data_IF_323043816394
#
_entry.id   IF_323043816394
#
_cell.length_a   1.000
_cell.length_b   1.000
_cell.length_c   1.000
_cell.angle_alpha   90.00
_cell.angle_beta   90.00
_cell.angle_gamma   90.00
#
_symmetry.space_group_name_H-M   'P 1'
#
loop_
_entity.id
_entity.type
_entity.pdbx_description
1 polymer ?
#
# COMPACT_ATOMS: atom_id res chain seq x y z
N UNK A 1 -7.24 19.99 -26.98
CA UNK A 1 -7.29 20.32 -28.26
C UNK A 1 -6.90 21.46 -28.50
N UNK A 2 -6.60 22.43 -29.19
CA UNK A 2 -7.11 24.12 -29.36
C UNK A 2 -7.90 23.86 -30.73
N UNK A 3 -8.97 24.69 -30.66
CA UNK A 3 -10.19 24.80 -31.90
C UNK A 3 -9.10 25.74 -32.66
N UNK A 4 -9.52 25.47 -34.29
CA UNK A 4 -9.16 25.77 -35.54
C UNK A 4 -8.31 27.50 -35.08
N UNK A 5 -9.40 28.40 -34.57
CA UNK A 5 -8.58 30.10 -35.16
C UNK A 5 -7.91 30.26 -34.07
N UNK A 6 -7.72 29.05 -32.81
CA UNK A 6 -6.88 29.23 -31.56
C UNK A 6 -5.83 28.78 -32.16
N UNK A 7 -5.56 27.70 -32.96
CA UNK A 7 -4.46 27.01 -33.29
C UNK A 7 -3.70 27.31 -34.40
N UNK A 8 -4.52 28.50 -35.22
CA UNK A 8 -3.88 29.28 -36.41
C UNK A 8 -3.47 30.60 -35.58
N UNK A 9 -3.51 30.80 -34.43
CA UNK A 9 -2.47 32.29 -34.01
C UNK A 9 -1.78 31.76 -32.88
N UNK A 10 -1.40 30.53 -32.49
CA UNK A 10 -0.57 29.96 -31.62
C UNK A 10 0.76 30.10 -32.42
N UNK A 11 1.63 30.52 -31.75
CA UNK A 11 2.85 30.57 -31.98
C UNK A 11 3.70 29.42 -32.22
N UNK A 12 2.56 27.77 -31.78
CA UNK A 12 3.37 26.77 -32.06
C UNK A 12 4.94 26.29 -31.65
N UNK A 13 5.82 27.11 -30.36
CA UNK A 13 6.79 27.19 -30.16
C UNK A 13 6.20 26.36 -28.70
N UNK A 14 6.49 24.83 -28.89
CA UNK A 14 6.74 24.39 -27.76
C UNK A 14 8.09 23.56 -26.78
N UNK A 15 8.48 23.84 -25.71
CA UNK A 15 9.49 23.59 -25.09
C UNK A 15 8.77 22.66 -24.05
N UNK A 16 9.19 21.48 -24.59
CA UNK A 16 9.13 20.07 -23.81
C UNK A 16 9.59 20.11 -22.60
N UNK A 17 9.22 20.29 -21.35
CA UNK A 17 10.03 19.87 -20.12
C UNK A 17 9.73 18.51 -19.91
N UNK A 18 10.30 17.69 -19.99
CA UNK A 18 10.52 16.25 -19.95
C UNK A 18 11.32 16.02 -19.11
N UNK A 19 10.71 15.11 -18.15
CA UNK A 19 11.88 15.05 -16.34
C UNK A 19 12.84 13.49 -17.03
N UNK A 20 14.05 13.51 -17.58
CA UNK A 20 14.87 12.15 -18.10
C UNK A 20 15.93 12.08 -17.48
N UNK A 21 15.71 12.36 -15.60
CA UNK A 21 17.15 11.93 -14.80
C UNK A 21 18.00 10.60 -15.18
N UNK A 22 19.12 10.43 -15.47
CA UNK A 22 19.57 9.41 -14.91
C UNK A 22 19.70 9.08 -13.34
N UNK A 23 19.80 7.39 -13.32
CA UNK A 23 20.30 7.28 -12.15
C UNK A 23 21.18 8.11 -11.24
N UNK A 24 22.51 8.64 -11.79
CA UNK A 24 22.87 9.27 -11.60
C UNK A 24 23.10 10.38 -11.05
N UNK A 25 22.38 11.07 -12.04
CA UNK A 25 21.84 12.70 -11.73
C UNK A 25 20.66 12.35 -10.28
N UNK A 26 19.70 11.56 -10.69
CA UNK A 26 18.53 11.37 -9.53
C UNK A 26 19.60 10.90 -8.26
N UNK A 27 20.58 10.38 -8.22
CA UNK A 27 21.49 10.35 -7.10
C UNK A 27 22.27 11.77 -6.44
N UNK A 28 22.61 12.23 -7.68
CA UNK A 28 23.44 13.39 -7.25
C UNK A 28 22.25 14.68 -6.67
N UNK A 29 20.85 14.48 -7.46
CA UNK A 29 20.03 15.41 -7.34
C UNK A 29 19.55 15.11 -5.58
N UNK A 30 19.60 13.94 -4.94
CA UNK A 30 19.20 13.92 -3.49
C UNK A 30 19.94 13.76 -2.85
N UNK A 31 21.34 13.72 -2.69
CA UNK A 31 22.25 14.37 -2.30
C UNK A 31 22.78 16.31 -2.17
N UNK A 32 22.48 16.62 -3.07
CA UNK A 32 22.36 18.23 -3.19
C UNK A 32 21.01 18.93 -2.53
N UNK A 33 20.19 17.86 -2.53
CA UNK A 33 18.72 18.19 -1.67
C UNK A 33 18.89 18.18 -0.49
N UNK A 34 20.07 17.28 -0.33
CA UNK A 34 20.51 16.86 1.68
C UNK A 34 21.33 17.72 2.41
N UNK A 35 22.51 18.11 1.15
CA UNK A 35 23.43 19.33 1.69
C UNK A 35 22.90 20.91 1.72
N UNK A 36 23.77 21.29 3.11
CA UNK A 36 23.31 22.78 3.17
C UNK A 36 24.29 23.46 2.30
N UNK A 37 22.97 24.79 1.68
CA UNK A 37 23.26 25.85 0.49
C UNK A 37 24.42 26.62 1.12
N UNK A 38 25.33 27.20 0.49
CA UNK A 38 26.89 27.61 1.01
C UNK A 38 26.24 28.92 1.77
N UNK A 39 25.32 30.01 0.94
CA UNK A 39 24.63 31.17 1.37
C UNK A 39 24.57 30.65 2.97
N UNK A 40 23.65 29.95 3.05
CA UNK A 40 23.11 29.56 5.04
C UNK A 40 24.36 29.65 5.53
N UNK A 41 25.38 29.53 5.21
CA UNK A 41 26.32 28.84 5.79
C UNK A 41 27.17 29.58 6.47
N UNK A 42 26.94 30.67 5.89
CA UNK A 42 27.90 32.08 6.28
C UNK A 42 27.81 32.81 7.49
N UNK A 43 26.95 32.28 8.43
CA UNK A 43 26.19 33.42 9.18
C UNK A 43 27.00 33.41 10.71
N UNK A 44 27.58 32.34 10.41
CA UNK A 44 28.55 31.97 12.09
C UNK A 44 29.98 31.18 11.54
N UNK A 45 30.81 30.96 12.50
CA UNK A 45 31.96 29.80 12.52
C UNK A 45 31.61 28.70 12.74
N UNK A 46 30.45 28.89 14.33
CA UNK A 46 30.67 27.57 14.64
C UNK A 46 29.10 27.14 13.45
N UNK A 47 28.36 27.32 12.83
CA UNK A 47 27.91 27.35 12.06
C UNK A 47 28.32 26.54 10.52
N UNK A 48 29.71 26.95 10.25
CA UNK A 48 30.86 26.78 9.12
C UNK A 48 30.72 25.36 9.70
N UNK A 49 30.98 24.86 11.01
CA UNK A 49 31.89 23.56 11.13
C UNK A 49 30.28 22.62 11.09
N UNK A 50 29.44 23.06 11.88
CA UNK A 50 28.55 21.86 11.87
C UNK A 50 27.69 21.68 10.06
N UNK A 51 27.87 22.42 9.82
CA UNK A 51 27.41 22.23 8.30
C UNK A 51 28.41 21.70 7.33
N UNK A 52 29.72 21.62 7.55
CA UNK A 52 30.73 20.71 7.63
C UNK A 52 30.84 19.37 7.17
N UNK A 53 30.41 19.37 8.88
CA UNK A 53 30.14 18.35 9.47
C UNK A 53 28.74 17.55 9.00
N UNK A 54 28.03 17.94 8.40
CA UNK A 54 26.67 17.26 7.83
C UNK A 54 26.97 16.76 6.36
N UNK A 55 27.65 18.09 5.58
CA UNK A 55 27.89 17.40 4.29
C UNK A 55 28.86 16.18 4.22
N UNK A 56 29.89 16.15 5.35
CA UNK A 56 30.42 15.08 4.82
C UNK A 56 29.80 14.10 5.64
N UNK A 57 28.95 13.73 6.25
CA UNK A 57 27.82 13.07 6.62
C UNK A 57 27.06 12.41 5.45
N UNK A 58 26.73 13.91 4.86
CA UNK A 58 25.58 13.59 3.74
C UNK A 58 26.35 12.76 2.67
N UNK A 59 27.59 13.35 1.93
CA UNK A 59 28.26 12.77 1.00
C UNK A 59 28.49 11.17 1.82
N UNK A 60 28.97 10.84 2.87
CA UNK A 60 29.22 9.44 3.13
C UNK A 60 27.88 8.29 3.26
N UNK A 61 26.72 8.98 3.41
CA UNK A 61 25.43 8.16 3.35
C UNK A 61 25.26 7.90 1.97
N UNK A 62 24.84 9.22 1.16
CA UNK A 62 24.80 8.80 -0.14
C UNK A 62 25.84 8.05 -0.98
N UNK A 63 27.18 7.78 -0.09
CA UNK A 63 28.00 6.69 -1.14
C UNK A 63 27.76 5.20 -0.42
N UNK A 64 26.93 5.46 0.57
CA UNK A 64 26.87 3.92 1.23
C UNK A 64 25.95 3.03 -0.06
N UNK A 65 26.20 1.81 0.32
CA UNK A 65 25.64 0.73 -0.67
C UNK A 65 24.20 0.62 -0.21
N UNK A 66 23.70 0.87 0.66
CA UNK A 66 22.30 0.63 1.26
C UNK A 66 21.85 2.00 1.05
N UNK A 67 21.75 3.42 1.03
CA UNK A 67 21.50 4.17 0.81
C UNK A 67 21.31 4.14 -1.26
N UNK A 68 22.18 3.71 -1.36
CA UNK A 68 22.06 3.77 -2.92
C UNK A 68 21.18 2.51 -3.52
N UNK A 69 21.34 1.57 -2.64
CA UNK A 69 20.31 0.30 -3.10
C UNK A 69 18.87 1.16 -2.89
N UNK A 70 17.83 2.01 -1.74
CA UNK A 70 17.00 2.37 -1.49
C UNK A 70 16.60 3.37 -2.24
N UNK A 71 17.72 4.40 -2.91
CA UNK A 71 17.50 5.59 -3.97
C UNK A 71 17.23 5.09 -4.80
N UNK A 72 17.79 3.18 -5.60
CA UNK A 72 17.61 2.81 -6.82
C UNK A 72 16.29 2.34 -6.91
N UNK A 73 16.14 1.62 -5.71
CA UNK A 73 14.39 1.09 -5.55
C UNK A 73 13.51 2.27 -6.18
N UNK A 74 13.83 3.53 -5.45
CA UNK A 74 13.12 4.68 -5.25
C UNK A 74 13.06 5.53 -6.64
N UNK A 75 13.86 5.33 -7.58
CA UNK A 75 14.26 5.82 -8.76
C UNK A 75 13.24 4.76 -9.62
N UNK A 76 13.40 3.72 -9.72
CA UNK A 76 12.41 2.21 -10.34
C UNK A 76 11.07 2.64 -9.91
N UNK A 77 10.64 3.31 -9.23
CA UNK A 77 9.15 3.52 -8.85
C UNK A 77 8.78 4.88 -10.10
N UNK A 78 9.37 5.92 -9.13
CA UNK A 78 9.31 7.12 -9.68
C UNK A 78 10.28 8.01 -9.91
N UNK A 79 10.80 8.34 -10.89
CA UNK A 79 12.46 9.34 -11.44
C UNK A 79 11.96 10.50 -10.58
N UNK A 80 10.69 11.20 -10.43
CA UNK A 80 10.66 12.62 -9.96
C UNK A 80 11.30 13.51 -9.71
N UNK A 81 11.45 14.62 -9.32
CA UNK A 81 12.23 15.20 -8.18
C UNK A 81 11.13 15.52 -7.04
N UNK A 82 9.75 15.71 -7.93
CA UNK A 82 9.04 15.77 -6.28
C UNK A 82 8.82 14.18 -5.76
N UNK A 83 8.83 13.02 -6.76
CA UNK A 83 8.56 11.79 -5.46
C UNK A 83 10.01 11.90 -4.40
N UNK A 84 11.33 11.94 -5.42
CA UNK A 84 12.69 12.17 -4.63
C UNK A 84 12.21 12.90 -3.32
N UNK A 85 11.98 14.34 -3.69
CA UNK A 85 11.76 15.40 -2.18
C UNK A 85 10.94 14.71 -1.24
N UNK A 86 9.54 13.95 -1.35
CA UNK A 86 8.79 12.91 -0.93
C UNK A 86 9.46 11.80 0.06
N UNK A 87 10.19 11.57 -0.43
CA UNK A 87 11.04 10.47 0.00
C UNK A 87 12.05 10.98 0.73
N UNK A 88 12.74 12.23 0.67
CA UNK A 88 13.68 12.00 1.94
C UNK A 88 13.18 12.68 3.46
N UNK A 89 11.82 14.24 2.48
CA UNK A 89 11.07 14.72 3.74
C UNK A 89 11.08 13.82 5.00
N UNK A 90 10.60 12.24 5.21
CA UNK A 90 10.53 12.31 6.39
C UNK A 90 11.72 11.84 7.00
N UNK A 91 12.62 11.87 6.09
CA UNK A 91 14.19 10.94 6.68
C UNK A 91 14.40 12.46 7.62
N UNK A 92 14.29 13.78 7.18
CA UNK A 92 15.20 15.00 7.88
C UNK A 92 14.16 15.14 8.62
N UNK A 93 12.96 15.36 8.47
CA UNK A 93 11.59 15.57 9.96
C UNK A 93 11.69 14.85 11.12
N UNK A 94 12.67 13.74 10.95
CA UNK A 94 13.06 12.81 12.37
C UNK A 94 14.27 13.55 12.98
N UNK A 95 15.06 14.17 12.60
CA UNK A 95 15.89 14.94 12.88
C UNK A 95 14.99 15.79 13.83
N UNK A 96 15.60 15.52 15.60
CA UNK A 96 14.86 16.63 16.93
C UNK A 96 15.42 16.88 17.95
N UNK A 97 15.57 17.36 18.52
CA UNK A 97 16.07 18.49 19.46
C UNK A 97 15.19 18.07 21.03
N UNK A 98 14.89 17.40 22.09
CA UNK A 98 13.90 17.43 22.73
C UNK A 98 13.78 18.82 23.45
N UNK A 99 12.57 19.03 24.20
CA UNK A 99 12.38 20.26 25.19
C UNK A 99 13.38 20.53 26.03
N UNK A 100 14.15 19.51 26.23
CA UNK A 100 15.23 19.72 27.53
C UNK A 100 16.47 20.11 26.90
N UNK A 101 16.54 20.64 25.58
CA UNK A 101 17.94 20.56 24.54
C UNK A 101 18.89 19.37 24.24
N UNK A 102 18.51 18.02 24.79
CA UNK A 102 18.97 16.95 24.50
C UNK A 102 18.71 16.52 23.12
N UNK A 103 19.81 16.46 22.19
CA UNK A 103 19.52 15.71 20.67
C UNK A 103 19.13 14.45 20.67
N UNK A 104 17.81 13.93 19.85
CA UNK A 104 16.91 12.84 19.80
C UNK A 104 17.57 12.02 19.00
N UNK A 105 17.22 12.47 17.50
CA UNK A 105 18.35 11.99 16.35
C UNK A 105 18.74 12.72 15.65
N UNK A 106 20.37 13.34 15.41
CA UNK A 106 21.13 14.14 15.08
C UNK A 106 21.88 13.46 13.70
N UNK A 107 21.39 12.13 13.06
CA UNK A 107 21.50 12.29 11.94
C UNK A 107 20.65 11.18 11.22
N UNK A 108 20.70 11.27 9.68
CA UNK A 108 19.71 10.29 8.60
C UNK A 108 20.89 9.19 8.72
N UNK A 109 20.13 7.96 8.51
CA UNK A 109 21.17 6.76 8.57
C UNK A 109 20.66 5.78 7.05
N UNK A 110 21.68 5.13 6.77
CA UNK A 110 21.29 4.03 5.59
C UNK A 110 20.33 3.30 6.19
N UNK A 111 19.44 2.81 7.20
CA UNK A 111 18.76 1.90 7.90
C UNK A 111 17.72 3.27 7.34
N UNK A 112 17.67 4.21 7.73
CA UNK A 112 16.39 5.12 7.76
C UNK A 112 16.13 5.14 5.88
N UNK A 113 16.74 5.18 5.08
CA UNK A 113 16.70 5.31 3.70
C UNK A 113 15.75 4.13 2.99
N UNK A 114 16.46 2.72 3.91
CA UNK A 114 15.78 1.32 3.49
C UNK A 114 14.57 1.03 3.96
N UNK A 115 14.71 1.27 5.41
CA UNK A 115 13.20 1.52 5.90
C UNK A 115 11.69 2.50 5.40
N UNK A 116 12.16 3.81 4.98
CA UNK A 116 11.24 4.48 4.03
C UNK A 116 11.10 3.78 2.43
N UNK A 117 12.22 2.88 1.80
CA UNK A 117 11.62 2.45 0.48
C UNK A 117 10.93 1.24 0.93
N UNK A 118 11.10 0.53 1.78
CA UNK A 118 10.30 -0.89 1.87
C UNK A 118 9.21 -0.49 2.47
N UNK A 119 8.84 0.88 3.59
CA UNK A 119 7.87 1.32 3.60
C UNK A 119 6.87 1.64 2.13
N UNK A 120 7.40 2.45 1.48
CA UNK A 120 6.20 2.72 -0.05
C UNK A 120 6.36 1.97 -0.88
N UNK A 121 7.15 0.91 -0.24
CA UNK A 121 6.67 -0.44 -1.06
C UNK A 121 5.47 -1.41 -0.56
N UNK A 122 5.15 -1.04 0.49
CA UNK A 122 4.30 -1.98 1.23
C UNK A 122 2.50 -2.05 0.55
N UNK A 123 1.93 -2.58 0.44
CA UNK A 123 0.60 -2.42 -0.25
C UNK A 123 -0.59 -2.78 0.83
N UNK A 124 -0.36 -1.47 1.52
CA UNK A 124 -1.77 -0.68 2.11
C UNK A 124 -2.96 -1.51 2.61
N UNK A 125 -3.48 -1.96 1.28
CA UNK A 125 -4.56 -3.22 1.90
C UNK A 125 -4.20 -4.23 2.89
N UNK A 126 -3.01 -4.75 2.66
CA UNK A 126 -2.24 -5.64 4.27
C UNK A 126 -2.93 -4.53 5.36
N UNK A 127 -2.43 -3.51 5.46
CA UNK A 127 -3.12 -2.64 6.59
C UNK A 127 -4.03 -3.06 7.10
N UNK A 128 -5.31 -2.52 6.11
CA UNK A 128 -6.71 -2.92 6.23
C UNK A 128 -7.18 -4.39 6.70
N UNK A 129 -6.82 -4.97 5.71
CA UNK A 129 -7.09 -6.06 5.70
C UNK A 129 -6.87 -6.66 7.40
N UNK A 130 -5.78 -6.14 8.21
CA UNK A 130 -4.93 -6.59 9.63
C UNK A 130 -6.24 -6.02 10.44
N UNK A 131 -6.77 -5.06 9.96
CA UNK A 131 -7.84 -4.34 10.84
C UNK A 131 -9.31 -4.79 10.40
N UNK A 132 -9.68 -5.98 9.78
CA UNK A 132 -11.06 -6.77 9.71
C UNK A 132 -11.52 -6.97 11.06
N UNK A 133 -12.11 -7.40 11.46
CA UNK A 133 -12.74 -8.62 12.28
C UNK A 133 -12.77 -9.78 11.49
N UNK A 134 -13.06 -10.51 12.52
CA UNK A 134 -13.14 -12.09 12.12
C UNK A 134 -14.54 -12.32 11.08
N UNK A 135 -15.53 -11.80 11.42
CA UNK A 135 -16.68 -11.78 10.26
C UNK A 135 -16.29 -11.16 8.99
N UNK A 136 -15.75 -10.29 8.38
CA UNK A 136 -15.46 -9.60 7.89
C UNK A 136 -14.51 -10.23 6.76
N UNK A 137 -13.50 -10.86 7.72
CA UNK A 137 -12.69 -11.72 7.19
C UNK A 137 -12.54 -13.02 5.93
N UNK A 138 -14.06 -13.60 7.03
CA UNK A 138 -14.69 -14.76 6.66
C UNK A 138 -15.41 -14.81 5.63
N UNK A 139 -16.05 -13.57 5.50
CA UNK A 139 -16.93 -13.02 4.35
C UNK A 139 -15.97 -13.05 3.26
N UNK A 140 -14.64 -12.02 3.41
CA UNK A 140 -14.08 -11.98 2.10
C UNK A 140 -12.98 -12.96 1.70
N UNK A 141 -13.00 -14.15 2.46
CA UNK A 141 -12.17 -15.29 2.47
C UNK A 141 -13.55 -16.63 1.51
N UNK A 142 -14.88 -16.17 1.86
CA UNK A 142 -15.56 -16.99 1.28
C UNK A 142 -16.00 -16.52 -0.48
N UNK A 143 -15.67 -15.10 -0.60
CA UNK A 143 -15.73 -14.86 -1.57
C UNK A 143 -14.51 -15.13 -3.28
N UNK A 144 -13.17 -15.38 -2.03
CA UNK A 144 -11.91 -15.73 -2.51
C UNK A 144 -12.73 -17.03 -2.77
N UNK A 145 -13.15 -18.20 -1.88
CA UNK A 145 -13.06 -19.70 -2.07
C UNK A 145 -14.26 -19.60 -2.99
N UNK A 146 -15.21 -18.74 -3.00
CA UNK A 146 -16.34 -19.15 -4.66
C UNK A 146 -15.78 -18.81 -5.57
N UNK A 147 -14.76 -17.67 -5.81
CA UNK A 147 -14.07 -17.49 -7.02
C UNK A 147 -12.73 -18.57 -7.26
N UNK A 148 -12.58 -19.06 -6.56
CA UNK A 148 -11.70 -19.75 -7.16
C UNK A 148 -12.30 -21.30 -7.11
N UNK A 149 -13.72 -21.69 -6.59
CA UNK A 149 -13.89 -23.24 -6.64
C UNK A 149 -14.93 -22.86 -8.51
N UNK A 150 -15.34 -21.95 -8.61
CA UNK A 150 -16.48 -21.78 -9.80
C UNK A 150 -16.07 -21.07 -10.62
N UNK A 151 -14.79 -20.24 -10.43
CA UNK A 151 -14.59 -19.41 -11.88
C UNK A 151 -15.08 -18.22 -11.91
N UNK A 152 -16.09 -18.01 -10.94
CA UNK A 152 -16.74 -16.29 -11.03
C UNK A 152 -16.05 -15.09 -10.15
N UNK A 153 -16.08 -14.47 -11.12
CA UNK A 153 -15.28 -13.09 -10.90
C UNK A 153 -16.83 -12.16 -10.05
N UNK A 154 -17.83 -12.20 -10.41
CA UNK A 154 -18.74 -11.51 -9.43
C UNK A 154 -18.99 -12.53 -8.53
N UNK A 155 -19.86 -11.71 -7.53
CA UNK A 155 -20.94 -11.75 -6.76
C UNK A 155 -21.91 -11.55 -5.63
N UNK A 156 -22.95 -12.04 -4.99
CA UNK A 156 -23.49 -10.93 -4.13
C UNK A 156 -23.36 -11.65 -2.21
N UNK A 157 -23.73 -11.03 -1.88
CA UNK A 157 -23.97 -11.08 -0.36
C UNK A 157 -24.82 -12.50 0.14
N UNK A 158 -25.48 -12.68 -0.92
CA UNK A 158 -26.10 -14.44 -0.87
C UNK A 158 -25.22 -15.10 -0.85
N UNK A 159 -24.78 -15.10 -1.74
CA UNK A 159 -22.93 -15.90 -1.93
C UNK A 159 -22.41 -16.31 -1.00
N UNK A 160 -21.99 -14.66 -0.57
CA UNK A 160 -20.72 -15.13 0.06
C UNK A 160 -21.19 -15.21 1.66
N UNK A 161 -22.62 -15.20 1.90
CA UNK A 161 -23.18 -15.65 3.59
C UNK A 161 -23.34 -17.12 3.55
N UNK A 162 -23.84 -17.35 2.36
CA UNK A 162 -23.75 -18.89 1.97
C UNK A 162 -22.76 -19.87 2.47
N UNK A 163 -21.41 -19.60 1.81
CA UNK A 163 -19.89 -20.28 1.83
C UNK A 163 -20.03 -19.73 3.31
N UNK A 164 -20.21 -18.66 3.64
CA UNK A 164 -19.61 -18.73 5.13
C UNK A 164 -20.40 -19.10 6.34
N UNK A 165 -21.89 -19.43 5.94
CA UNK A 165 -22.54 -20.52 6.73
C UNK A 165 -22.31 -21.94 6.35
N UNK A 166 -21.70 -22.42 5.49
CA UNK A 166 -21.25 -23.95 5.48
C UNK A 166 -20.04 -23.91 5.97
N UNK A 167 -19.39 -23.02 6.14
CA UNK A 167 -18.05 -22.97 6.83
C UNK A 167 -18.10 -23.52 8.17
N UNK A 168 -18.71 -22.43 8.89
CA UNK A 168 -19.54 -22.32 10.03
C UNK A 168 -20.02 -23.63 10.89
N UNK A 169 -20.75 -24.31 9.65
CA UNK A 169 -21.72 -25.48 9.72
C UNK A 169 -20.50 -26.69 9.95
N UNK A 170 -19.05 -26.38 9.46
CA UNK A 170 -17.94 -27.43 9.61
C UNK A 170 -18.23 -28.40 8.24
N UNK A 171 -19.00 -28.20 7.22
CA UNK A 171 -19.05 -29.24 6.02
C UNK A 171 -18.29 -28.79 4.79
N UNK A 172 -17.76 -27.64 4.89
CA UNK A 172 -16.32 -27.20 4.42
C UNK A 172 -14.81 -27.62 4.91
N UNK A 173 -14.72 -28.15 6.17
CA UNK A 173 -13.76 -27.66 7.17
C UNK A 173 -13.78 -28.23 8.69
N UNK A 174 -13.28 -29.29 9.28
CA UNK A 174 -13.60 -29.45 10.09
C UNK A 174 -13.34 -28.53 11.45
N UNK A 175 -13.61 -27.31 11.38
CA UNK A 175 -13.77 -25.74 11.62
C UNK A 175 -14.88 -25.66 12.94
N UNK A 176 -15.98 -27.05 13.08
CA UNK A 176 -16.84 -26.20 13.77
C UNK A 176 -16.65 -25.69 15.52
N UNK A 177 -17.04 -24.42 15.72
CA UNK A 177 -17.37 -23.78 17.03
C UNK A 177 -16.41 -22.91 16.74
N UNK A 178 -15.28 -22.27 16.03
CA UNK A 178 -14.29 -21.86 16.04
C UNK A 178 -14.46 -20.08 15.48
N UNK A 179 -15.68 -20.09 14.80
CA UNK A 179 -16.12 -18.86 14.17
C UNK A 179 -17.49 -18.66 14.88
N UNK A 180 -18.13 -18.05 15.07
CA UNK A 180 -19.98 -18.28 15.62
C UNK A 180 -20.80 -17.58 14.20
N UNK A 181 -21.85 -18.79 14.02
CA UNK A 181 -22.42 -18.46 12.84
C UNK A 181 -23.08 -16.68 13.23
N UNK A 182 -22.78 -16.19 12.80
CA UNK A 182 -23.33 -14.66 12.69
C UNK A 182 -24.80 -14.43 11.81
N UNK A 183 -26.02 -13.54 12.67
CA UNK A 183 -26.93 -13.75 12.02
C UNK A 183 -26.90 -12.75 10.67
N UNK A 184 -27.87 -13.13 9.93
CA UNK A 184 -27.68 -12.11 8.81
C UNK A 184 -27.67 -10.76 8.47
N UNK A 185 -28.46 -10.28 9.42
CA UNK A 185 -28.49 -9.08 9.66
C UNK A 185 -26.95 -8.10 10.22
N UNK A 186 -26.28 -8.93 11.30
CA UNK A 186 -25.01 -9.11 11.58
C UNK A 186 -24.06 -8.84 10.15
N UNK A 187 -24.23 -10.02 9.86
CA UNK A 187 -23.14 -10.36 8.47
C UNK A 187 -23.77 -9.30 7.23
N UNK A 188 -25.06 -8.93 7.36
CA UNK A 188 -24.65 -7.58 5.99
C UNK A 188 -24.53 -6.44 6.73
N UNK A 189 -24.02 -6.21 8.06
CA UNK A 189 -23.52 -4.78 8.41
C UNK A 189 -21.78 -4.90 8.24
N UNK A 190 -21.19 -6.50 8.32
CA UNK A 190 -19.82 -6.59 7.85
C UNK A 190 -20.02 -6.26 6.43
N UNK A 191 -20.72 -6.86 5.38
CA UNK A 191 -20.44 -6.79 4.05
C UNK A 191 -20.50 -4.80 3.89
N UNK A 192 -22.18 -4.29 4.07
CA UNK A 192 -21.63 -2.74 3.90
C UNK A 192 -20.38 -2.10 4.47
N UNK A 193 -19.95 -2.87 5.68
CA UNK A 193 -18.42 -2.14 5.74
C UNK A 193 -17.04 -2.75 4.95
N UNK A 194 -17.61 -3.83 4.31
CA UNK A 194 -16.41 -4.46 3.28
C UNK A 194 -16.61 -3.42 2.18
N UNK A 195 -17.69 -2.89 2.07
CA UNK A 195 -18.07 -2.32 0.27
C UNK A 195 -17.29 -0.95 0.92
N UNK A 196 -17.73 -0.08 2.02
CA UNK A 196 -17.42 1.04 2.58
C UNK A 196 -16.02 1.05 2.15
N UNK A 197 -15.23 0.13 2.82
CA UNK A 197 -13.85 -0.19 2.30
C UNK A 197 -13.22 -0.17 0.85
N UNK A 198 -14.08 -0.30 0.00
CA UNK A 198 -13.81 -0.80 -1.30
C UNK A 198 -13.29 -2.09 -1.42
N UNK A 199 -13.28 -2.81 -0.58
CA UNK A 199 -12.63 -4.43 -0.72
C UNK A 199 -13.70 -4.78 -1.58
N UNK A 200 -14.77 -4.79 -1.60
CA UNK A 200 -15.57 -5.07 -2.19
C UNK A 200 -16.43 -3.97 -3.09
N UNK A 201 -16.23 -4.23 -4.69
CA UNK A 201 -17.39 -2.74 -5.41
C UNK A 201 -18.00 -3.31 -5.61
N UNK A 202 -18.94 -2.39 -6.14
CA UNK A 202 -20.32 -3.22 -6.74
C UNK A 202 -19.88 -3.34 -7.66
N UNK A 203 -20.65 -3.97 -8.45
CA UNK A 203 -20.79 -3.62 -10.44
C UNK A 203 -21.73 -2.76 -10.84
N UNK A 204 -21.58 -2.54 -12.00
CA UNK A 204 -21.68 -1.37 -12.80
C UNK A 204 -23.21 -2.12 -13.14
N UNK A 205 -24.20 -1.64 -13.55
CA UNK A 205 -25.29 -2.31 -13.79
C UNK A 205 -26.51 -2.62 -12.95
N UNK A 206 -26.15 -2.65 -11.69
CA UNK A 206 -26.92 -2.60 -10.91
C UNK A 206 -28.45 -1.29 -11.13
N UNK A 207 -29.59 -1.83 -10.77
CA UNK A 207 -30.80 -1.00 -10.87
C UNK A 207 -31.33 -0.76 -9.23
N UNK A 208 -31.93 0.49 -9.78
CA UNK A 208 -32.43 0.76 -8.32
C UNK A 208 -33.28 -0.07 -7.54
N UNK A 209 -33.84 -1.24 -8.24
CA UNK A 209 -34.97 -2.05 -7.42
C UNK A 209 -34.62 -3.31 -7.44
N UNK A 210 -32.89 -3.55 -7.21
CA UNK A 210 -32.33 -5.01 -7.37
C UNK A 210 -32.35 -4.71 -5.56
N UNK A 211 -32.62 -5.54 -4.38
CA UNK A 211 -32.44 -5.33 -3.43
C UNK A 211 -30.77 -5.56 -2.76
N UNK A 212 -30.80 -4.93 -1.93
CA UNK A 212 -29.62 -4.46 -1.18
C UNK A 212 -28.72 -5.45 -1.27
N UNK A 213 -29.48 -7.42 -0.70
CA UNK A 213 -28.50 -8.40 -0.82
C UNK A 213 -27.97 -9.39 -2.05
N UNK A 214 -28.72 -8.51 -3.43
CA UNK A 214 -28.99 -9.34 -4.83
C UNK A 214 -27.82 -8.58 -5.48
N UNK A 215 -27.25 -7.51 -5.07
CA UNK A 215 -26.32 -6.58 -5.82
C UNK A 215 -25.04 -7.12 -6.41
N UNK A 216 -24.86 -7.11 -7.75
CA UNK A 216 -23.55 -7.68 -7.73
C UNK A 216 -22.32 -7.18 -7.51
N UNK A 217 -21.26 -7.80 -7.22
CA UNK A 217 -19.70 -7.08 -6.72
C UNK A 217 -18.78 -7.96 -6.96
N UNK A 218 -17.71 -6.95 -7.28
CA UNK A 218 -16.52 -7.61 -7.83
C UNK A 218 -15.54 -7.55 -6.41
N UNK A 219 -14.54 -8.51 -6.11
CA UNK A 219 -13.67 -8.77 -5.05
C UNK A 219 -11.90 -7.83 -5.60
N UNK A 220 -11.57 -6.46 -4.71
CA UNK A 220 -10.46 -6.00 -5.68
C UNK A 220 -8.89 -6.21 -4.59
N UNK A 221 -9.68 -7.48 -3.95
CA UNK A 221 -7.86 -8.40 -3.18
C UNK A 221 -7.51 -9.62 -4.08
N UNK A 222 -6.24 -9.71 -4.55
CA UNK A 222 -6.31 -11.12 -4.99
C UNK A 222 -5.67 -12.13 -3.59
N UNK A 223 -5.69 -13.25 -4.44
CA UNK A 223 -5.68 -14.57 -3.15
C UNK A 223 -4.53 -14.61 -2.66
N UNK A 224 -3.34 -14.40 -3.58
CA UNK A 224 -1.89 -13.66 -2.80
C UNK A 224 -2.24 -12.84 -1.55
N UNK A 225 -2.32 -11.77 -1.96
CA UNK A 225 -2.33 -10.42 -1.06
C UNK A 225 -2.96 -10.88 0.06
N UNK A 226 -4.40 -11.62 0.09
CA UNK A 226 -5.58 -12.72 1.04
C UNK A 226 -4.46 -13.10 2.11
N UNK A 227 -3.81 -14.08 1.32
CA UNK A 227 -3.09 -15.24 2.22
C UNK A 227 -1.30 -14.27 2.93
N UNK A 228 -1.26 -13.31 2.06
CA UNK A 228 -0.22 -12.42 2.93
C UNK A 228 -0.29 -11.87 4.04
N UNK A 229 -1.64 -11.94 4.20
CA UNK A 229 -2.30 -10.45 5.28
C UNK A 229 -2.64 -11.68 6.17
N UNK A 230 -3.22 -12.71 5.74
CA UNK A 230 -3.32 -13.38 7.27
C UNK A 230 -2.49 -14.16 7.74
N UNK A 231 -1.47 -14.79 7.51
CA UNK A 231 -0.27 -15.09 7.47
C UNK A 231 0.81 -14.34 8.33
N UNK A 232 0.67 -12.63 8.29
CA UNK A 232 0.84 -11.59 9.51
C UNK A 232 -0.05 -11.59 10.25
N UNK A 233 -1.17 -11.85 10.21
CA UNK A 233 -2.01 -11.29 11.20
C UNK A 233 -2.05 -11.89 12.69
N UNK A 234 -2.05 -11.16 13.93
CA UNK A 234 -1.40 -12.16 14.99
C UNK A 234 -2.84 -12.71 15.17
N UNK A 235 -3.55 -12.24 15.69
CA UNK A 235 -4.73 -12.77 16.20
C UNK A 235 -5.82 -13.30 15.19
N UNK A 236 -5.40 -13.80 14.30
CA UNK A 236 -6.38 -14.35 12.91
C UNK A 236 -6.77 -15.24 13.47
N UNK A 237 -8.16 -16.27 13.78
CA UNK A 237 -7.93 -17.58 14.10
C UNK A 237 -7.75 -18.62 13.09
N UNK A 238 -6.68 -19.30 13.75
CA UNK A 238 -6.49 -20.55 12.66
C UNK A 238 -6.82 -21.06 11.65
N UNK A 239 -8.72 -21.48 11.99
CA UNK A 239 -9.24 -21.73 10.96
C UNK A 239 -9.70 -21.00 9.95
N UNK A 240 -9.80 -19.71 9.96
CA UNK A 240 -9.92 -18.95 8.92
C UNK A 240 -8.71 -18.83 8.17
N UNK A 241 -7.24 -19.25 8.26
CA UNK A 241 -5.79 -18.94 7.57
C UNK A 241 -6.28 -20.88 6.75
N UNK A 242 -6.61 -21.65 7.70
CA UNK A 242 -6.95 -22.88 6.91
C UNK A 242 -7.84 -23.00 5.88
N UNK A 243 -8.99 -22.49 5.72
CA UNK A 243 -9.80 -22.24 5.15
C UNK A 243 -9.54 -21.14 4.00
N UNK A 244 -8.81 -20.36 4.06
CA UNK A 244 -8.10 -19.76 3.19
C UNK A 244 -7.24 -20.53 2.16
N UNK A 245 -6.28 -21.25 2.76
CA UNK A 245 -5.46 -21.47 2.12
C UNK A 245 -6.16 -22.97 1.17
N UNK A 246 -6.72 -23.55 1.74
CA UNK A 246 -7.66 -24.67 1.10
C UNK A 246 -8.27 -24.41 0.03
N UNK A 247 -9.27 -23.56 0.29
CA UNK A 247 -9.44 -23.02 -1.18
C UNK A 247 -8.99 -22.41 -1.87
N UNK A 248 -7.79 -21.63 -1.58
CA UNK A 248 -7.28 -20.73 -2.68
C UNK A 248 -6.05 -22.27 -3.34
N UNK A 249 -5.98 -23.44 -2.75
CA UNK A 249 -5.31 -24.30 -3.50
C UNK A 249 -6.07 -24.86 -4.65
N UNK A 250 -7.37 -25.04 -4.03
CA UNK A 250 -8.25 -25.44 -5.40
C UNK A 250 -8.58 -25.02 -6.74
N UNK A 251 -8.01 -23.58 -6.17
CA UNK A 251 -7.84 -22.87 -7.69
C UNK A 251 -6.83 -23.62 -9.02
N UNK A 252 -5.49 -24.02 -8.03
CA UNK A 252 -4.41 -24.55 -9.11
C UNK A 252 -4.82 -26.02 -9.64
N UNK A 253 -6.17 -26.91 -9.21
CA UNK A 253 -6.33 -28.03 -9.34
C UNK A 253 -7.28 -27.99 -10.65
N UNK A 254 -7.48 -27.05 -11.30
CA UNK A 254 -8.35 -26.47 -12.26
C UNK A 254 -7.37 -26.26 -13.87
N UNK A 255 -6.15 -25.96 -13.45
CA UNK A 255 -5.09 -25.28 -14.43
C UNK A 255 -4.53 -26.36 -15.32
N UNK A 256 -4.69 -27.67 -14.90
CA UNK A 256 -3.94 -29.05 -15.80
C UNK A 256 -4.70 -29.61 -16.54
#
# INVERSE_FOLDING_TARGET
>A
MFEKRVRSRFSHRFIHVYNTLTFEQYSQTAHNLLTVPEDVATSSVAMKSVCKEWDAHTTALCASPKALTALRNQYELDASIRSLQLFLLPLVSRLSVNYNGTVNTRSVSAEAFFARVTELRKDEKIVILKGLTSLELALLIALVCLGSKHGIETFNFEMAYNEYKEFCIGKTTKATGTIPLFSKPVAMKAWERLVQLEMVVTAPGNTKTVTKRHKTHYITISPALLNIALQQHIDCPTALVRWATAGIASSYAYEV
#
